data_IF_137530219121
#
_entry.id   IF_137530219121
#
_cell.length_a   1.000
_cell.length_b   1.000
_cell.length_c   1.000
_cell.angle_alpha   90.00
_cell.angle_beta   90.00
_cell.angle_gamma   90.00
#
_symmetry.space_group_name_H-M   'P 1'
#
loop_
_entity.id
_entity.type
_entity.pdbx_description
1 polymer ?
#
# COMPACT_ATOMS: atom_id res chain seq x y z
N UNK A 1 -12.99 0.79 -7.76
CA UNK A 1 -13.16 1.42 -6.63
C UNK A 1 -12.03 1.74 -5.81
N UNK A 2 -11.92 2.46 -4.63
CA UNK A 2 -10.56 3.23 -4.35
C UNK A 2 -10.64 1.80 -2.80
N UNK A 3 -9.35 1.17 -2.57
CA UNK A 3 -9.23 0.76 -1.84
C UNK A 3 -7.86 0.91 -1.17
N UNK A 4 -7.55 1.13 0.24
CA UNK A 4 -6.31 1.88 1.10
C UNK A 4 -5.95 0.32 1.83
N UNK A 5 -4.69 -0.22 2.10
CA UNK A 5 -4.22 -1.36 2.47
C UNK A 5 -3.04 -1.21 3.50
N UNK A 6 -3.21 -1.31 4.89
CA UNK A 6 -2.42 -1.59 5.80
C UNK A 6 -1.60 -2.59 5.07
N UNK A 7 -0.46 -2.32 5.96
CA UNK A 7 1.03 -3.79 5.88
C UNK A 7 0.43 -4.45 4.06
N UNK A 8 0.76 -3.46 3.40
CA UNK A 8 0.73 -3.68 2.10
C UNK A 8 1.90 -4.92 1.86
N UNK A 9 3.19 -4.34 1.80
CA UNK A 9 4.41 -5.23 1.78
C UNK A 9 4.27 -6.42 2.21
N UNK A 10 3.16 -7.17 3.45
CA UNK A 10 3.37 -7.93 3.99
C UNK A 10 2.58 -9.56 3.80
N UNK A 11 2.87 -10.63 3.93
CA UNK A 11 2.53 -12.08 3.31
C UNK A 11 0.78 -11.87 2.65
N UNK A 12 -0.20 -11.44 2.77
CA UNK A 12 -1.24 -10.79 2.37
C UNK A 12 -1.48 -9.60 0.93
N UNK A 13 -0.58 -8.99 1.78
CA UNK A 13 -0.84 -7.72 1.17
C UNK A 13 0.27 -7.90 -0.47
N UNK A 14 1.13 -8.33 -0.67
CA UNK A 14 2.29 -8.40 -1.30
C UNK A 14 1.19 -9.15 -2.98
N UNK A 15 0.33 -10.50 -2.57
CA UNK A 15 -0.14 -10.98 -3.53
C UNK A 15 -1.71 -10.24 -3.86
N UNK A 16 -2.28 -9.13 -2.68
CA UNK A 16 -3.35 -8.57 -2.92
C UNK A 16 -3.55 -7.59 -3.61
N UNK A 17 -2.70 -6.64 -3.78
CA UNK A 17 -2.05 -5.74 -4.27
C UNK A 17 -2.57 -5.65 -5.84
N UNK A 18 -1.86 -6.85 -6.29
CA UNK A 18 -1.44 -7.14 -8.18
C UNK A 18 -3.10 -7.70 -8.17
N UNK A 19 -3.87 -8.54 -7.49
CA UNK A 19 -5.23 -8.86 -7.54
C UNK A 19 -5.81 -7.53 -7.72
N UNK A 20 -6.00 -6.42 -6.83
CA UNK A 20 -6.75 -5.69 -7.02
C UNK A 20 -6.71 -4.33 -7.74
N UNK A 21 -5.27 -4.22 -8.09
CA UNK A 21 -4.93 -3.45 -9.55
C UNK A 21 -5.25 -3.70 -10.60
N UNK A 22 -5.13 -5.05 -10.60
CA UNK A 22 -5.68 -5.69 -12.17
C UNK A 22 -7.09 -5.75 -12.52
N UNK A 23 -7.90 -5.63 -11.58
CA UNK A 23 -9.08 -5.91 -11.65
C UNK A 23 -9.46 -4.06 -12.04
N UNK A 24 -8.54 -3.02 -12.38
CA UNK A 24 -8.91 -1.59 -12.28
C UNK A 24 -9.40 -0.75 -10.94
N UNK A 25 -8.99 -1.56 -9.82
CA UNK A 25 -9.02 -0.99 -8.96
C UNK A 25 -7.89 0.47 -8.39
N UNK A 26 -8.01 1.90 -7.89
CA UNK A 26 -7.70 2.35 -7.18
C UNK A 26 -6.68 2.21 -6.39
N UNK A 27 -5.84 1.02 -6.15
CA UNK A 27 -5.33 1.05 -4.36
C UNK A 27 -4.27 1.61 -3.78
N UNK A 28 -3.92 2.22 -3.04
CA UNK A 28 -3.11 2.93 -2.15
C UNK A 28 -2.66 2.05 -0.65
N UNK A 29 -1.40 1.42 -0.96
CA UNK A 29 -0.45 0.99 -0.07
C UNK A 29 0.02 1.64 1.24
N UNK A 30 -0.32 1.21 2.61
CA UNK A 30 0.71 1.81 3.39
C UNK A 30 1.92 1.56 3.50
N UNK A 31 3.10 2.19 3.24
CA UNK A 31 4.54 1.84 3.47
C UNK A 31 5.02 2.86 4.48
N UNK A 32 5.76 2.11 5.55
CA UNK A 32 6.67 2.90 6.53
C UNK A 32 8.02 3.46 6.19
N UNK A 33 8.66 2.68 5.43
CA UNK A 33 10.36 3.35 4.79
C UNK A 33 10.12 3.07 2.88
N UNK A 34 10.86 3.85 2.67
CA UNK A 34 11.47 4.38 0.73
C UNK A 34 10.98 2.69 0.64
N UNK A 35 11.93 1.81 1.24
CA UNK A 35 11.85 0.06 0.39
C UNK A 35 10.30 -0.58 0.30
N UNK A 36 10.13 0.06 1.70
CA UNK A 36 8.31 -0.78 1.12
C UNK A 36 7.93 0.07 0.12
N UNK A 37 7.29 1.07 0.46
CA UNK A 37 7.29 2.03 -0.42
C UNK A 37 7.50 2.14 -2.06
N UNK A 38 8.80 1.79 -2.39
CA UNK A 38 9.02 1.90 -3.85
C UNK A 38 8.09 -0.17 -4.18
N UNK A 39 8.73 -0.86 -3.08
CA UNK A 39 8.29 -2.31 -3.57
C UNK A 39 6.52 -2.27 -3.85
N UNK A 40 5.38 -1.16 -2.94
CA UNK A 40 3.98 -0.76 -3.10
C UNK A 40 3.96 -0.45 -4.54
N UNK A 41 4.45 0.13 -5.04
CA UNK A 41 4.44 0.90 -6.40
C UNK A 41 4.71 -0.36 -7.50
N UNK A 42 6.12 -0.67 -7.39
CA UNK A 42 6.26 -1.98 -8.08
C UNK A 42 5.30 -3.26 -8.14
N UNK A 43 4.20 -3.52 -7.55
CA UNK A 43 3.20 -3.94 -6.58
C UNK A 43 1.92 -3.47 -8.32
N UNK A 44 1.60 -2.15 -8.46
CA UNK A 44 0.85 -1.62 -9.33
C UNK A 44 0.42 -0.39 -8.98
N UNK A 45 0.46 -0.08 -7.13
CA UNK A 45 -0.32 0.17 -6.37
C UNK A 45 0.04 1.50 -5.74
N UNK A 46 -0.56 2.85 -5.67
CA UNK A 46 0.01 4.09 -4.70
C UNK A 46 0.57 3.95 -3.79
N UNK A 47 2.16 4.25 -3.22
CA UNK A 47 2.62 4.61 -1.90
C UNK A 47 1.83 5.57 -0.89
N UNK A 48 1.42 5.13 -0.28
CA UNK A 48 0.88 6.43 1.14
C UNK A 48 2.18 6.14 2.33
N UNK A 49 2.97 6.86 2.10
CA UNK A 49 4.02 6.88 3.54
C UNK A 49 3.23 7.37 5.08
N UNK A 50 3.57 6.35 6.05
CA UNK A 50 2.83 6.46 7.16
C UNK A 50 2.83 4.79 8.40
N UNK A 51 2.80 5.33 9.51
CA UNK A 51 2.41 3.96 10.22
C UNK A 51 1.56 3.82 10.68
N UNK A 52 0.92 3.08 10.46
CA UNK A 52 -0.64 2.48 10.75
C UNK A 52 -1.08 2.40 12.68
N UNK A 53 0.39 2.22 13.46
CA UNK A 53 0.02 1.82 15.15
C UNK A 53 0.40 3.50 15.27
N UNK A 54 0.88 4.81 14.80
CA UNK A 54 0.92 5.83 14.77
C UNK A 54 -0.17 6.84 14.81
N UNK A 55 -0.99 7.18 15.67
CA UNK A 55 -2.12 7.93 15.08
C UNK A 55 -2.19 9.30 15.12
N UNK A 56 -0.52 10.04 15.28
CA UNK A 56 -0.33 11.24 14.51
C UNK A 56 -0.04 11.38 13.37
N UNK A 57 0.42 10.02 12.80
CA UNK A 57 0.63 9.35 11.45
C UNK A 57 0.06 9.62 10.46
N UNK A 58 -0.08 11.23 9.48
CA UNK A 58 -1.28 11.00 8.53
C UNK A 58 -0.77 10.95 7.10
N UNK A 59 -0.95 10.42 5.90
CA UNK A 59 -0.13 9.89 4.55
C UNK A 59 -0.25 11.19 4.40
N UNK A 60 0.59 12.13 3.48
CA UNK A 60 0.80 13.18 3.02
C UNK A 60 -0.42 13.25 1.84
#
# INVERSE_FOLDING_TARGET
MRVFVAGATGVIGRRLLPLLTSQGHEVIGLARSYGAAVEVELLGAMAAEADALDSRSSPP
#
